data_IF_379770522265
#
_entry.id   IF_379770522265
#
_cell.length_a   1.000
_cell.length_b   1.000
_cell.length_c   1.000
_cell.angle_alpha   90.00
_cell.angle_beta   90.00
_cell.angle_gamma   90.00
#
_symmetry.space_group_name_H-M   'P 1'
#
loop_
_entity.id
_entity.type
_entity.pdbx_description
1 polymer ?
#
# COMPACT_ATOMS: atom_id res chain seq x y z
N UNK A 1 67.77 -18.49 -5.63
CA UNK A 1 66.36 -18.15 -4.93
C UNK A 1 65.15 -17.12 -5.38
N UNK A 2 64.08 -18.02 -5.87
CA UNK A 2 63.18 -17.48 -6.47
C UNK A 2 61.65 -17.43 -5.36
N UNK A 3 61.31 -16.30 -5.14
CA UNK A 3 59.90 -16.17 -4.62
C UNK A 3 59.15 -15.87 -5.01
N UNK A 4 58.07 -15.73 -6.08
CA UNK A 4 56.81 -15.18 -7.08
C UNK A 4 56.03 -15.40 -5.66
N UNK A 5 55.54 -14.34 -5.52
CA UNK A 5 53.88 -13.98 -4.72
C UNK A 5 53.16 -13.59 -5.27
N UNK A 6 52.23 -14.84 -5.75
CA UNK A 6 51.21 -14.96 -6.63
C UNK A 6 49.87 -14.98 -5.66
N UNK A 7 49.36 -13.46 -6.12
CA UNK A 7 48.09 -13.36 -4.96
C UNK A 7 46.90 -13.38 -5.93
N UNK A 8 46.28 -14.58 -5.48
CA UNK A 8 45.35 -14.69 -5.98
C UNK A 8 44.36 -14.38 -5.71
N UNK A 9 43.44 -13.62 -6.40
CA UNK A 9 42.43 -12.60 -6.41
C UNK A 9 41.02 -13.62 -6.41
N UNK A 10 40.44 -13.97 -4.85
CA UNK A 10 39.00 -14.83 -5.09
C UNK A 10 37.94 -14.38 -5.23
N UNK A 11 38.11 -13.90 -6.86
CA UNK A 11 36.55 -13.59 -6.90
C UNK A 11 35.12 -13.96 -6.20
N UNK A 12 34.60 -13.86 -5.51
CA UNK A 12 33.98 -14.02 -4.68
C UNK A 12 32.64 -13.61 -5.58
N UNK A 13 32.43 -14.97 -6.99
CA UNK A 13 30.81 -15.31 -7.20
C UNK A 13 29.67 -15.18 -6.06
N UNK A 14 28.74 -14.05 -6.21
CA UNK A 14 27.93 -14.11 -5.38
C UNK A 14 26.60 -14.53 -5.66
N UNK A 15 26.82 -16.11 -5.70
CA UNK A 15 25.22 -17.02 -6.23
C UNK A 15 24.13 -16.00 -5.71
N UNK A 16 23.39 -15.68 -5.92
CA UNK A 16 22.20 -15.10 -5.75
C UNK A 16 21.16 -16.17 -5.35
N UNK A 17 21.45 -16.17 -4.20
CA UNK A 17 20.83 -16.92 -3.57
C UNK A 17 19.30 -16.54 -3.45
N UNK A 18 18.37 -17.13 -4.14
CA UNK A 18 16.80 -17.35 -4.20
C UNK A 18 16.66 -17.63 -2.28
N UNK A 19 16.21 -16.96 -1.37
CA UNK A 19 15.31 -17.41 -0.14
C UNK A 19 14.48 -18.17 -0.72
N UNK A 20 14.86 -19.85 -0.09
CA UNK A 20 13.61 -20.83 -0.83
C UNK A 20 12.74 -20.91 -0.23
N UNK A 21 11.37 -20.32 -0.49
CA UNK A 21 10.09 -20.81 0.02
C UNK A 21 10.08 -22.23 -0.18
N UNK A 22 9.73 -22.36 1.50
CA UNK A 22 9.25 -23.49 1.83
C UNK A 22 8.07 -24.03 1.40
N UNK A 23 7.49 -25.03 1.13
CA UNK A 23 6.48 -25.74 0.97
C UNK A 23 4.78 -25.66 1.89
N UNK A 24 6.18 -26.03 3.20
CA UNK A 24 5.40 -26.03 4.20
C UNK A 24 4.55 -24.61 5.03
N UNK A 25 5.47 -23.73 4.38
CA UNK A 25 5.06 -22.38 5.24
C UNK A 25 3.95 -21.66 4.04
N UNK A 26 3.64 -21.96 2.91
CA UNK A 26 2.62 -21.63 1.99
C UNK A 26 1.30 -22.16 2.48
N UNK A 27 1.40 -23.33 3.04
CA UNK A 27 0.44 -24.08 3.58
C UNK A 27 -0.52 -23.38 4.63
N UNK A 28 0.24 -23.11 5.64
CA UNK A 28 -0.23 -22.59 7.21
C UNK A 28 -0.07 -20.59 7.41
N UNK A 29 0.07 -20.25 6.35
CA UNK A 29 -0.16 -18.97 6.25
C UNK A 29 -1.20 -18.34 5.96
N UNK A 30 -2.45 -17.63 6.76
CA UNK A 30 -3.44 -17.01 6.09
C UNK A 30 -2.55 -15.53 5.07
N UNK A 31 -1.95 -15.00 5.20
CA UNK A 31 -0.94 -14.50 4.48
C UNK A 31 0.46 -14.71 3.97
N UNK A 32 0.74 -14.36 2.69
CA UNK A 32 2.14 -14.87 2.13
C UNK A 32 2.92 -13.98 2.81
N UNK A 33 4.05 -14.41 3.35
CA UNK A 33 5.35 -13.60 4.02
C UNK A 33 5.97 -13.05 3.35
N UNK A 34 4.92 -12.27 2.83
CA UNK A 34 6.01 -11.48 1.40
C UNK A 34 5.35 -9.93 1.36
N UNK A 35 6.42 -9.38 1.46
CA UNK A 35 6.15 -7.68 1.38
C UNK A 35 6.16 -7.29 -0.35
N UNK A 36 7.32 -6.99 -1.09
CA UNK A 36 7.02 -7.12 -2.12
C UNK A 36 7.59 -8.29 -3.49
N UNK A 37 6.63 -8.06 -4.46
CA UNK A 37 7.50 -9.81 -5.25
C UNK A 37 7.41 -9.34 -6.79
N UNK A 38 8.85 -9.05 -7.34
CA UNK A 38 8.53 -8.51 -8.68
C UNK A 38 9.08 -10.12 -9.79
N UNK A 39 8.46 -9.56 -10.61
CA UNK A 39 8.38 -10.83 -11.74
C UNK A 39 7.97 -10.32 -13.14
N UNK A 40 8.55 -10.83 -14.30
CA UNK A 40 7.84 -10.80 -15.96
C UNK A 40 6.49 -10.92 -16.11
N UNK A 41 6.47 -9.98 -17.18
CA UNK A 41 5.16 -9.50 -16.81
C UNK A 41 4.27 -10.96 -17.56
N UNK A 42 5.35 -11.24 -18.73
CA UNK A 42 4.48 -12.44 -19.69
C UNK A 42 4.03 -13.69 -18.33
N UNK A 43 4.97 -13.95 -17.50
CA UNK A 43 4.97 -14.44 -16.40
C UNK A 43 3.78 -14.74 -15.61
N UNK A 44 3.18 -13.32 -15.52
CA UNK A 44 1.91 -13.16 -14.70
C UNK A 44 0.96 -13.47 -15.27
N UNK A 45 0.95 -12.96 -16.53
CA UNK A 45 0.05 -13.32 -17.50
C UNK A 45 -0.39 -15.23 -17.44
N UNK A 46 0.59 -15.36 -17.52
CA UNK A 46 0.27 -16.91 -17.94
C UNK A 46 0.08 -17.87 -17.01
N UNK A 47 0.80 -17.44 -15.73
CA UNK A 47 0.39 -18.21 -14.53
C UNK A 47 -0.57 -17.80 -13.45
N UNK A 48 -1.43 -16.67 -13.83
CA UNK A 48 -2.87 -15.91 -13.25
C UNK A 48 -3.82 -15.74 -14.87
N UNK A 49 -3.64 -16.69 -15.16
CA UNK A 49 -4.83 -16.61 -16.48
C UNK A 49 -6.54 -16.62 -16.01
N UNK A 50 -6.61 -16.92 -14.84
CA UNK A 50 -8.13 -16.30 -14.20
C UNK A 50 -8.53 -14.92 -13.99
N UNK A 51 -7.29 -14.77 -13.66
CA UNK A 51 -7.12 -12.62 -13.52
C UNK A 51 -6.91 -11.81 -14.25
N UNK A 52 -6.56 -12.25 -15.50
CA UNK A 52 -5.64 -11.81 -16.48
C UNK A 52 -5.95 -12.72 -17.84
N UNK A 53 -7.31 -12.16 -17.84
CA UNK A 53 -7.64 -12.82 -19.51
C UNK A 53 -6.65 -12.09 -20.70
N UNK A 54 -5.93 -12.84 -21.37
CA UNK A 54 -5.62 -12.23 -22.70
C UNK A 54 -6.43 -12.62 -23.67
N UNK A 55 -7.01 -11.61 -24.53
CA UNK A 55 -7.91 -11.56 -25.64
C UNK A 55 -7.42 -10.39 -26.63
N UNK A 56 -7.21 -11.16 -27.59
CA UNK A 56 -6.25 -10.33 -29.03
C UNK A 56 -4.88 -9.14 -28.16
N UNK A 57 -5.76 -8.25 -28.32
CA UNK A 57 -4.62 -6.89 -28.13
C UNK A 57 -5.05 -6.28 -26.54
N UNK A 58 -6.10 -7.08 -26.12
CA UNK A 58 -6.30 -6.55 -25.04
C UNK A 58 -6.26 -7.47 -23.40
N UNK A 59 -6.00 -7.08 -22.04
CA UNK A 59 -6.16 -7.98 -20.88
C UNK A 59 -7.14 -7.18 -20.09
N UNK A 60 -7.99 -7.83 -20.04
CA UNK A 60 -8.99 -7.83 -18.85
C UNK A 60 -9.09 -8.22 -17.78
N UNK A 61 -8.62 -7.36 -16.68
CA UNK A 61 -8.53 -7.93 -15.65
C UNK A 61 -10.33 -8.19 -14.45
N UNK A 62 -9.80 -9.29 -14.38
CA UNK A 62 -11.35 -9.81 -13.31
C UNK A 62 -11.01 -10.27 -12.06
N UNK A 63 -12.50 -10.02 -11.13
CA UNK A 63 -11.63 -9.29 -9.63
C UNK A 63 -13.35 -10.15 -8.81
N UNK A 64 -13.64 -10.91 -9.37
CA UNK A 64 -15.11 -11.53 -8.59
C UNK A 64 -15.16 -11.80 -7.14
N UNK A 65 -13.66 -12.84 -7.00
CA UNK A 65 -13.72 -13.82 -5.44
C UNK A 65 -12.31 -13.38 -4.97
N UNK A 66 -11.56 -12.48 -5.35
CA UNK A 66 -10.44 -12.42 -5.08
C UNK A 66 -9.30 -11.38 -5.92
N UNK A 67 -8.03 -11.80 -6.31
CA UNK A 67 -7.18 -11.22 -7.30
C UNK A 67 -6.36 -9.92 -7.21
N UNK A 68 -6.23 -9.03 -8.01
CA UNK A 68 -5.56 -7.98 -7.87
C UNK A 68 -5.79 -6.22 -8.00
N UNK A 69 -5.44 -5.14 -7.46
CA UNK A 69 -5.74 -4.03 -7.41
C UNK A 69 -4.58 -3.96 -8.74
N UNK A 70 -5.30 -3.60 -10.08
CA UNK A 70 -4.28 -3.45 -11.14
C UNK A 70 -4.04 -1.48 -10.70
N UNK A 71 -2.78 -0.89 -11.12
CA UNK A 71 -3.32 0.23 -11.45
C UNK A 71 -1.96 0.52 -12.21
N UNK A 72 -2.33 1.29 -13.17
CA UNK A 72 -1.68 1.36 -14.27
C UNK A 72 -2.19 2.54 -15.46
N UNK A 73 -1.75 2.86 -16.65
CA UNK A 73 -2.50 4.15 -17.47
C UNK A 73 -2.74 3.07 -18.62
N UNK A 74 -3.37 2.26 -18.98
CA UNK A 74 -4.32 1.54 -19.69
C UNK A 74 -3.30 1.04 -20.47
N UNK A 75 -2.22 0.44 -20.37
CA UNK A 75 -0.69 -0.20 -21.18
C UNK A 75 -0.12 -0.75 -20.65
N UNK A 76 0.32 -2.20 -20.64
CA UNK A 76 1.06 -2.81 -20.41
C UNK A 76 2.52 -3.65 -21.54
N UNK A 77 3.46 -3.47 -22.13
CA UNK A 77 4.37 -4.64 -22.62
C UNK A 77 4.41 -5.64 -21.76
N UNK A 78 4.18 -6.93 -22.81
CA UNK A 78 4.69 -8.23 -22.47
C UNK A 78 5.26 -8.83 -23.64
N UNK A 79 6.25 -8.74 -23.65
CA UNK A 79 7.72 -9.92 -24.65
C UNK A 79 7.50 -8.77 -25.55
N UNK A 80 6.80 -8.79 -26.83
CA UNK A 80 7.47 -7.72 -28.35
C UNK A 80 6.10 -7.24 -28.20
N UNK A 81 4.80 -7.42 -27.57
CA UNK A 81 3.48 -6.82 -27.69
C UNK A 81 3.19 -5.90 -26.57
N UNK A 82 2.17 -4.79 -27.19
CA UNK A 82 1.85 -4.37 -26.36
C UNK A 82 -0.02 -4.19 -25.85
N UNK A 83 0.14 -4.23 -24.91
CA UNK A 83 -1.28 -5.08 -24.72
C UNK A 83 -2.61 -3.82 -24.13
N UNK A 84 -3.41 -2.83 -24.65
CA UNK A 84 -4.27 -2.44 -23.64
C UNK A 84 -4.89 -3.02 -22.37
N UNK A 85 -5.28 -2.39 -21.33
CA UNK A 85 -5.63 -3.04 -19.90
C UNK A 85 -6.90 -2.62 -19.56
N UNK A 86 -7.61 -3.44 -19.21
CA UNK A 86 -9.27 -2.78 -18.75
C UNK A 86 -9.09 -3.47 -17.46
N UNK A 87 -10.31 -2.63 -17.56
CA UNK A 87 -10.65 -3.32 -15.68
C UNK A 87 -9.70 -2.99 -14.62
N UNK A 88 -8.40 -1.58 -15.19
CA UNK A 88 -7.21 -1.26 -14.41
C UNK A 88 -8.13 -0.09 -13.43
N UNK A 89 -7.23 0.75 -12.36
CA UNK A 89 -7.35 1.61 -11.82
C UNK A 89 -6.30 2.77 -11.96
N UNK A 90 -6.17 3.80 -12.27
CA UNK A 90 -5.45 4.93 -12.74
C UNK A 90 -4.99 5.09 -11.34
N UNK A 91 -3.14 5.13 -12.15
CA UNK A 91 -2.62 5.39 -10.49
C UNK A 91 -2.71 6.73 -10.41
N UNK A 92 -3.19 7.67 -11.01
CA UNK A 92 -3.31 9.13 -10.31
C UNK A 92 -4.90 9.47 -10.19
N UNK A 93 -5.56 9.26 -9.19
CA UNK A 93 -7.23 9.21 -8.98
C UNK A 93 -7.41 10.88 -8.36
N UNK A 94 -9.08 11.52 -8.35
CA UNK A 94 -9.45 12.64 -8.07
C UNK A 94 -10.13 11.99 -7.10
N UNK A 95 -10.50 12.27 -5.97
CA UNK A 95 -11.65 11.74 -4.67
C UNK A 95 -12.32 13.01 -4.35
N UNK A 96 -13.44 13.00 -4.73
CA UNK A 96 -14.75 14.63 -4.15
C UNK A 96 -15.15 14.39 -3.12
N UNK A 97 -15.05 13.06 -2.87
CA UNK A 97 -16.24 12.60 -1.40
C UNK A 97 -15.42 12.06 -0.42
N UNK A 98 -15.77 11.66 1.27
CA UNK A 98 -15.38 10.95 2.01
C UNK A 98 -15.68 9.69 1.87
N UNK A 99 -17.30 9.49 0.77
CA UNK A 99 -16.93 8.03 0.65
C UNK A 99 -15.77 7.71 -0.33
N UNK A 100 -15.63 8.50 -1.42
CA UNK A 100 -14.40 8.39 -1.99
C UNK A 100 -13.24 7.92 -1.68
N UNK A 101 -12.96 8.83 -0.87
CA UNK A 101 -11.71 8.30 0.22
C UNK A 101 -12.09 7.05 0.89
N UNK A 102 -13.13 6.51 1.76
CA UNK A 102 -13.39 5.78 2.81
C UNK A 102 -13.32 4.55 1.34
N UNK A 103 -14.09 4.21 -0.03
CA UNK A 103 -13.94 3.02 -0.83
C UNK A 103 -12.96 3.14 -1.84
N UNK A 104 -11.76 4.22 -1.84
CA UNK A 104 -10.43 4.28 -2.25
C UNK A 104 -9.12 3.99 -1.47
N UNK A 105 -9.30 4.00 0.05
CA UNK A 105 -8.92 3.61 1.18
C UNK A 105 -9.05 1.82 0.99
N UNK A 106 -10.44 1.19 0.67
CA UNK A 106 -10.64 0.01 0.69
C UNK A 106 -10.07 -0.67 -0.18
N UNK A 107 -10.30 -0.11 -1.13
CA UNK A 107 -9.30 -0.51 -2.43
C UNK A 107 -8.00 -0.87 -2.60
N UNK A 108 -7.02 0.12 -1.88
CA UNK A 108 -6.00 -0.04 -1.27
C UNK A 108 -5.63 -1.50 -0.77
N UNK A 109 -6.36 -1.21 0.63
CA UNK A 109 -6.09 -1.86 1.93
C UNK A 109 -6.85 -3.61 1.35
N UNK A 110 -7.81 -3.80 0.80
CA UNK A 110 -8.12 -5.57 0.83
C UNK A 110 -7.46 -6.21 -0.25
N UNK A 111 -6.54 -5.62 -1.59
CA UNK A 111 -6.26 -6.72 -2.44
C UNK A 111 -4.56 -6.32 -3.09
N UNK A 112 -3.94 -7.43 -3.10
CA UNK A 112 -2.46 -6.99 -3.42
C UNK A 112 -2.24 -5.89 -4.83
N UNK A 113 -1.89 -4.72 -4.98
CA UNK A 113 -1.80 -4.13 -5.79
C UNK A 113 -0.67 -4.67 -6.87
N UNK A 114 -0.82 -4.24 -8.16
CA UNK A 114 0.37 -4.82 -8.93
C UNK A 114 0.07 -3.58 -9.70
N UNK A 115 1.45 -2.83 -10.18
CA UNK A 115 2.68 -2.03 -10.96
C UNK A 115 3.36 -2.81 -11.70
N UNK A 116 2.97 -1.72 -13.14
CA UNK A 116 4.13 -2.17 -14.10
C UNK A 116 5.21 -1.42 -14.14
N UNK A 117 6.15 -1.63 -14.31
CA UNK A 117 7.70 -1.01 -14.64
C UNK A 117 8.11 -2.01 -15.76
N UNK A 118 9.40 -1.34 -16.49
CA UNK A 118 10.72 -1.31 -17.28
C UNK A 118 11.56 -1.63 -16.58
N UNK A 119 12.71 -2.30 -16.78
CA UNK A 119 13.97 -2.28 -16.24
C UNK A 119 15.12 -2.97 -17.48
N UNK A 120 15.93 -2.74 -17.28
CA UNK A 120 17.08 -3.24 -18.79
C UNK A 120 18.02 -3.77 -17.95
N UNK A 121 18.75 -4.26 -18.32
CA UNK A 121 19.54 -5.73 -18.11
C UNK A 121 21.03 -4.78 -18.21
N UNK A 122 21.85 -4.77 -17.45
CA UNK A 122 23.16 -3.47 -17.60
C UNK A 122 24.32 -4.42 -17.84
N UNK A 123 24.61 -5.90 -17.70
CA UNK A 123 25.64 -6.55 -18.52
C UNK A 123 25.39 -6.71 -19.99
N UNK A 124 24.33 -6.44 -20.60
CA UNK A 124 24.60 -6.75 -22.23
C UNK A 124 24.64 -5.23 -23.31
N UNK A 125 25.48 -5.55 -24.08
CA UNK A 125 25.83 -4.70 -24.99
C UNK A 125 24.53 -4.21 -26.10
N UNK A 126 23.83 -4.86 -26.05
CA UNK A 126 22.43 -4.54 -26.39
C UNK A 126 21.20 -4.64 -25.60
N UNK A 127 20.85 -4.37 -24.26
CA UNK A 127 20.09 -4.12 -23.65
C UNK A 127 18.89 -3.60 -24.14
N UNK A 128 18.29 -4.41 -23.91
CA UNK A 128 16.46 -4.49 -24.38
C UNK A 128 15.41 -4.31 -23.15
N UNK A 129 14.75 -3.42 -23.07
CA UNK A 129 13.75 -2.84 -21.82
C UNK A 129 12.83 -4.32 -21.76
N UNK A 130 12.76 -4.79 -20.65
CA UNK A 130 11.97 -6.07 -20.16
C UNK A 130 10.90 -5.25 -19.18
N UNK A 131 9.31 -5.70 -19.41
CA UNK A 131 8.41 -5.80 -18.75
C UNK A 131 8.07 -6.37 -17.13
N UNK A 132 8.42 -5.74 -16.44
CA UNK A 132 8.41 -6.54 -15.02
C UNK A 132 6.54 -6.20 -14.23
N UNK A 133 5.85 -7.00 -13.72
CA UNK A 133 4.74 -6.71 -12.99
C UNK A 133 5.81 -6.40 -11.29
N UNK A 134 4.79 -5.70 -10.20
CA UNK A 134 5.71 -5.52 -9.08
C UNK A 134 3.99 -5.89 -7.96
N UNK A 135 4.34 -6.84 -7.39
CA UNK A 135 2.77 -7.28 -6.63
C UNK A 135 3.57 -6.60 -5.12
N UNK A 136 2.78 -5.64 -4.92
CA UNK A 136 2.62 -5.00 -3.40
C UNK A 136 2.02 -5.64 -2.67
N UNK A 137 2.19 -6.46 -1.21
CA UNK A 137 1.04 -7.41 -0.72
C UNK A 137 0.50 -6.23 0.77
N UNK A 138 -0.20 -5.37 0.33
CA UNK A 138 -1.02 -4.52 1.00
C UNK A 138 -1.88 -5.04 2.24
N UNK A 139 -1.71 -6.81 2.67
CA UNK A 139 -2.18 -7.27 3.70
C UNK A 139 -1.00 -7.54 4.00
N UNK A 140 0.17 -7.45 3.75
CA UNK A 140 1.34 -7.81 5.18
C UNK A 140 1.36 -6.87 6.27
N UNK A 141 1.43 -6.71 7.25
CA UNK A 141 1.39 -5.94 7.98
C UNK A 141 2.26 -4.41 8.37
N UNK A 142 3.67 -4.53 7.52
CA UNK A 142 4.21 -3.64 7.23
C UNK A 142 4.06 -2.75 6.30
N UNK A 143 4.07 -3.22 5.01
CA UNK A 143 3.20 -2.53 3.56
C UNK A 143 2.14 -2.07 4.01
N UNK A 144 1.10 -2.50 4.90
CA UNK A 144 -0.09 -2.22 5.69
C UNK A 144 -0.36 -1.17 6.43
N UNK A 145 1.08 -0.85 7.18
CA UNK A 145 1.29 -0.08 8.10
C UNK A 145 1.74 1.27 7.48
N UNK A 146 2.66 1.53 6.32
CA UNK A 146 3.14 2.05 5.64
C UNK A 146 2.16 3.10 4.76
N UNK A 147 1.42 2.00 4.03
CA UNK A 147 0.33 2.59 3.33
C UNK A 147 -0.80 3.59 4.54
N UNK A 148 -1.87 2.74 5.38
CA UNK A 148 -2.29 3.43 6.35
C UNK A 148 -1.66 5.09 7.33
N UNK A 149 -0.28 5.20 7.65
CA UNK A 149 0.68 5.95 8.01
C UNK A 149 0.41 7.35 7.22
N UNK A 150 0.87 6.83 5.96
CA UNK A 150 1.06 7.61 4.19
C UNK A 150 -0.43 8.47 4.58
N UNK A 151 -1.68 7.86 4.81
CA UNK A 151 -3.24 8.44 4.51
C UNK A 151 -3.04 8.97 5.71
N UNK A 152 -2.97 8.67 6.85
CA UNK A 152 -3.51 9.56 8.36
C UNK A 152 -2.48 10.29 8.34
N UNK A 153 -1.21 10.82 7.87
CA UNK A 153 -0.19 11.82 8.13
C UNK A 153 -1.37 12.71 7.18
N UNK A 154 -1.31 12.52 6.02
CA UNK A 154 -2.16 13.33 4.91
C UNK A 154 -3.71 13.92 5.47
N UNK A 155 -4.53 13.33 6.02
CA UNK A 155 -5.41 14.06 6.93
C UNK A 155 -5.07 14.53 8.30
N UNK A 156 -4.08 14.91 8.76
CA UNK A 156 -3.58 15.12 10.10
C UNK A 156 -3.30 16.36 9.86
N UNK A 157 -2.62 17.12 8.99
CA UNK A 157 -1.98 17.87 8.19
C UNK A 157 -3.09 18.61 7.81
N UNK A 158 -4.38 18.26 7.20
CA UNK A 158 -4.91 19.17 6.65
C UNK A 158 -6.49 18.76 6.31
N UNK A 159 -7.12 19.53 7.77
CA UNK A 159 -8.35 19.66 7.84
C UNK A 159 -8.59 20.57 7.04
N UNK A 160 -9.75 20.46 6.20
CA UNK A 160 -10.54 21.31 5.23
C UNK A 160 -9.69 21.58 3.67
N UNK A 161 -8.75 21.22 3.57
CA UNK A 161 -8.09 22.04 2.21
C UNK A 161 -8.11 20.66 1.36
N UNK A 162 -7.41 20.84 0.25
CA UNK A 162 -7.49 20.25 -0.92
C UNK A 162 -6.36 19.57 -1.01
N UNK A 163 -5.37 18.33 -1.06
CA UNK A 163 -4.59 17.66 -0.81
C UNK A 163 -3.84 16.52 -1.89
N UNK A 164 -3.08 16.04 -2.06
CA UNK A 164 -2.82 14.96 -3.12
C UNK A 164 -1.20 14.37 -2.47
N UNK A 165 -1.82 13.01 -2.30
CA UNK A 165 -0.96 12.04 -1.38
C UNK A 165 -0.67 11.17 -2.74
N UNK A 166 0.95 10.96 -2.62
CA UNK A 166 1.63 9.75 -3.71
C UNK A 166 2.21 8.56 -2.83
N UNK A 167 1.79 7.47 -3.26
CA UNK A 167 2.95 6.52 -2.99
C UNK A 167 3.66 5.94 -3.47
N UNK A 168 4.99 5.90 -3.54
CA UNK A 168 6.31 5.98 -3.75
C UNK A 168 7.06 4.60 -3.24
N UNK A 169 6.95 3.96 -4.29
CA UNK A 169 7.28 2.21 -4.36
C UNK A 169 9.25 2.43 -4.99
N UNK A 170 9.48 3.51 -5.82
CA UNK A 170 10.93 3.12 -6.39
C UNK A 170 11.93 3.01 -5.37
N UNK A 171 12.03 3.29 -4.62
CA UNK A 171 13.42 3.50 -3.66
C UNK A 171 13.54 1.57 -3.49
N UNK A 172 12.77 0.96 -2.95
CA UNK A 172 12.85 -0.11 -2.64
C UNK A 172 12.90 -1.36 -4.32
N UNK A 173 12.22 -0.43 -4.97
CA UNK A 173 12.34 -1.62 -6.32
C UNK A 173 13.86 -1.41 -6.64
N UNK A 174 14.24 0.06 -7.50
CA UNK A 174 15.33 0.51 -7.78
C UNK A 174 16.56 0.06 -7.23
N UNK A 175 16.57 -0.52 -5.90
CA UNK A 175 17.77 -1.07 -5.05
C UNK A 175 17.38 -2.59 -5.43
N UNK A 176 16.57 -3.32 -5.57
CA UNK A 176 16.17 -4.52 -6.06
C UNK A 176 17.10 -5.12 -7.36
N UNK A 177 16.45 -4.13 -8.36
CA UNK A 177 16.74 -4.16 -9.60
C UNK A 177 18.14 -4.08 -9.95
N UNK A 178 18.96 -3.08 -9.16
CA UNK A 178 20.51 -2.70 -9.29
C UNK A 178 21.22 -4.42 -8.61
N UNK A 179 20.89 -4.88 -7.58
CA UNK A 179 21.26 -6.23 -6.95
C UNK A 179 21.31 -7.09 -7.75
N UNK A 180 20.48 -7.94 -9.07
CA UNK A 180 19.88 -8.27 -9.99
C UNK A 180 20.60 -7.68 -11.15
N UNK A 181 21.45 -6.52 -11.25
CA UNK A 181 21.99 -6.43 -12.61
C UNK A 181 20.86 -6.28 -13.54
N UNK A 182 20.37 -5.28 -13.50
CA UNK A 182 19.31 -4.43 -14.01
C UNK A 182 19.05 -2.71 -13.22
N UNK A 183 18.45 -1.94 -14.23
CA UNK A 183 18.33 -0.40 -13.91
C UNK A 183 16.91 -0.64 -14.52
N UNK A 184 16.28 0.21 -13.58
CA UNK A 184 15.61 1.45 -14.05
C UNK A 184 14.92 2.48 -13.70
N UNK A 185 14.16 3.45 -14.44
CA UNK A 185 14.30 4.73 -14.34
C UNK A 185 12.67 4.84 -13.30
N UNK A 186 12.15 3.88 -12.86
CA UNK A 186 11.30 3.86 -11.79
C UNK A 186 9.76 4.04 -12.50
N UNK A 187 9.24 4.53 -13.85
CA UNK A 187 7.84 4.74 -14.30
C UNK A 187 7.13 3.57 -14.06
N UNK A 188 6.24 3.43 -13.79
CA UNK A 188 4.59 2.82 -13.08
C UNK A 188 4.88 2.79 -11.72
N UNK A 189 6.10 2.70 -10.85
CA UNK A 189 5.83 2.56 -9.50
C UNK A 189 5.61 3.65 -8.72
N UNK A 190 4.43 4.20 -9.11
CA UNK A 190 3.83 5.52 -8.32
C UNK A 190 2.66 5.71 -8.00
N UNK A 191 1.59 5.95 -7.41
CA UNK A 191 0.11 5.87 -7.37
C UNK A 191 0.07 6.93 -6.37
N UNK A 192 -0.81 7.96 -6.94
CA UNK A 192 -1.23 9.09 -6.03
C UNK A 192 -2.87 9.38 -6.59
N UNK A 193 -3.34 9.92 -5.23
CA UNK A 193 -4.65 10.77 -5.73
C UNK A 193 -4.82 12.00 -5.15
N UNK A 194 -6.09 13.11 -5.64
CA UNK A 194 -6.17 14.54 -5.45
C UNK A 194 -7.61 14.12 -4.42
N UNK A 195 -7.23 14.50 -3.02
CA UNK A 195 -8.85 14.82 -2.41
C UNK A 195 -8.90 16.35 -2.30
N UNK A 196 -10.32 16.36 -3.47
CA UNK A 196 -11.17 18.17 -3.59
C UNK A 196 -11.93 18.16 -2.25
N UNK A 197 -12.23 19.02 -1.47
CA UNK A 197 -12.92 19.82 -0.42
C UNK A 197 -14.09 20.02 -2.20
N UNK A 198 -15.26 19.91 -1.94
CA UNK A 198 -16.33 20.06 -3.33
C UNK A 198 -17.05 21.31 -2.03
N UNK A 199 -15.99 22.79 -2.44
CA UNK A 199 -16.04 24.22 -1.71
C UNK A 199 -17.07 24.79 -2.72
N UNK A 200 -18.44 25.01 -2.09
CA UNK A 200 -19.73 26.08 -2.70
C UNK A 200 -18.82 27.09 -2.34
N UNK A 201 -17.41 27.48 -1.56
CA UNK A 201 -17.14 28.46 -1.68
C UNK A 201 -15.53 27.87 -2.19
N UNK A 202 -14.73 28.96 -3.29
CA UNK A 202 -13.22 29.03 -3.42
C UNK A 202 -12.27 29.04 -2.60
N UNK A 203 -12.47 28.87 -1.18
CA UNK A 203 -11.78 28.79 -0.10
C UNK A 203 -10.18 28.00 -0.37
N UNK A 204 -10.70 27.01 -1.08
CA UNK A 204 -9.45 26.19 -1.64
C UNK A 204 -8.22 26.75 -1.66
N UNK A 205 -8.26 27.93 -2.64
CA UNK A 205 -7.41 28.74 -2.93
C UNK A 205 -6.50 29.85 -1.64
N UNK A 206 -7.50 29.78 -0.81
CA UNK A 206 -7.43 30.55 0.68
C UNK A 206 -6.45 29.99 1.11
N UNK A 207 -6.29 28.40 1.51
CA UNK A 207 -5.82 27.44 2.33
C UNK A 207 -4.35 26.80 1.97
N UNK A 208 -4.49 26.66 0.15
CA UNK A 208 -3.64 26.37 -0.10
C UNK A 208 -4.04 24.76 -0.25
N UNK A 209 -3.01 24.28 -1.34
CA UNK A 209 -2.61 23.00 -1.99
C UNK A 209 -1.62 21.82 -1.23
N UNK A 210 -1.84 21.38 -0.68
CA UNK A 210 -0.81 20.55 0.32
C UNK A 210 -0.14 18.92 -0.47
N UNK A 211 0.47 18.96 -1.15
CA UNK A 211 1.76 17.73 -1.44
C UNK A 211 2.16 17.05 -0.84
N UNK A 212 1.91 15.46 -0.45
CA UNK A 212 2.28 14.98 0.30
C UNK A 212 3.20 13.88 -0.47
N UNK A 213 4.21 13.09 -0.36
CA UNK A 213 5.17 11.61 -0.25
C UNK A 213 5.15 11.30 0.64
N UNK A 214 4.69 9.43 0.31
CA UNK A 214 4.72 8.69 1.06
C UNK A 214 5.29 7.27 0.17
N UNK A 215 6.84 7.50 1.32
CA UNK A 215 8.02 5.96 0.50
C UNK A 215 7.01 4.88 1.08
N UNK A 216 6.99 3.36 0.23
CA UNK A 216 6.41 2.67 0.85
C UNK A 216 7.71 1.59 0.82
N UNK A 217 8.55 1.14 1.43
CA UNK A 217 9.90 0.39 1.72
C UNK A 217 9.08 -0.99 1.91
N UNK A 218 9.80 -2.02 1.33
CA UNK A 218 9.62 -3.46 1.77
C UNK A 218 10.78 -4.33 1.09
N UNK A 219 11.13 -5.61 1.30
CA UNK A 219 11.43 -7.07 1.11
C UNK A 219 10.91 -6.82 -0.13
N UNK A 220 11.94 -7.03 -1.23
CA UNK A 220 11.66 -7.34 -2.84
C UNK A 220 11.95 -8.65 -2.77
N UNK A 221 11.24 -9.47 -3.36
CA UNK A 221 11.40 -11.49 -3.73
C UNK A 221 11.13 -11.11 -5.00
N UNK A 222 12.25 -11.65 -5.57
CA UNK A 222 12.62 -11.95 -6.82
C UNK A 222 11.71 -13.65 -7.27
N UNK A 223 10.45 -13.71 -8.15
CA UNK A 223 10.19 -14.73 -8.51
C UNK A 223 10.46 -14.79 -9.96
N UNK A 224 11.51 -14.46 -10.61
CA UNK A 224 12.18 -15.15 -12.31
C UNK A 224 12.13 -16.45 -11.92
N UNK A 225 11.22 -17.23 -12.64
CA UNK A 225 11.37 -18.48 -13.14
C UNK A 225 11.79 -18.77 -14.45
N UNK A 226 12.82 -19.77 -14.60
CA UNK A 226 13.01 -20.77 -15.60
C UNK A 226 12.56 -22.02 -15.75
N UNK A 227 12.70 -22.93 -14.11
CA UNK A 227 13.12 -24.05 -14.36
C UNK A 227 11.01 -24.34 -13.90
N UNK A 228 10.29 -25.49 -14.31
CA UNK A 228 9.07 -26.12 -13.99
C UNK A 228 9.30 -25.89 -12.80
N UNK A 229 10.03 -26.42 -11.65
CA UNK A 229 9.40 -26.48 -10.16
C UNK A 229 9.31 -25.48 -9.81
N UNK A 230 10.10 -24.55 -9.78
CA UNK A 230 10.16 -22.73 -9.48
C UNK A 230 8.95 -22.07 -9.73
N UNK A 231 8.59 -22.48 -11.45
CA UNK A 231 7.39 -22.28 -11.86
C UNK A 231 6.36 -22.44 -11.20
N UNK A 232 5.80 -23.65 -10.51
CA UNK A 232 4.92 -23.75 -9.75
C UNK A 232 4.56 -23.54 -8.20
N UNK A 233 6.09 -23.33 -7.85
CA UNK A 233 6.27 -22.58 -6.98
C UNK A 233 5.62 -21.61 -6.80
N UNK A 234 6.10 -20.56 -7.76
CA UNK A 234 5.59 -19.28 -8.05
C UNK A 234 4.30 -19.00 -8.35
N UNK A 235 3.36 -20.34 -9.08
CA UNK A 235 2.04 -20.36 -8.77
C UNK A 235 1.18 -20.23 -7.89
N UNK A 236 1.80 -21.37 -6.90
CA UNK A 236 1.02 -21.39 -5.68
C UNK A 236 1.30 -20.39 -4.59
N UNK A 237 2.37 -19.37 -4.91
CA UNK A 237 2.54 -18.13 -4.39
C UNK A 237 1.42 -17.15 -5.03
N UNK A 238 1.39 -17.27 -5.62
CA UNK A 238 0.54 -16.18 -6.75
C UNK A 238 -1.16 -16.62 -6.41
N UNK A 239 -1.39 -17.78 -6.99
CA UNK A 239 -2.78 -18.51 -5.77
C UNK A 239 -3.15 -18.25 -4.72
N UNK A 240 -2.07 -18.09 -3.82
CA UNK A 240 -2.38 -18.15 -2.33
C UNK A 240 -2.10 -16.33 -2.28
N UNK A 241 -1.64 -15.40 -2.83
CA UNK A 241 -1.79 -14.22 -2.69
C UNK A 241 -2.64 -13.20 -3.16
N UNK A 242 -3.65 -14.04 -4.17
CA UNK A 242 -4.85 -13.81 -4.72
C UNK A 242 -6.16 -13.95 -4.26
N UNK A 243 -5.91 -14.93 -3.24
CA UNK A 243 -7.11 -15.40 -2.73
C UNK A 243 -7.91 -14.25 -2.13
N UNK A 244 -9.54 -14.13 -1.65
CA UNK A 244 -10.27 -13.43 -1.21
C UNK A 244 -9.90 -12.95 0.11
N UNK A 245 -9.65 -11.44 0.70
CA UNK A 245 -9.45 -10.92 1.66
C UNK A 245 -10.55 -11.41 2.60
N UNK A 246 -10.09 -12.43 3.42
CA UNK A 246 -11.62 -12.42 4.66
C UNK A 246 -10.75 -11.59 5.97
N UNK A 247 -11.64 -10.60 5.59
CA UNK A 247 -11.69 -10.05 7.48
C UNK A 247 -11.87 -10.88 8.59
N UNK A 248 -11.29 -11.19 9.58
CA UNK A 248 -11.58 -11.80 10.41
C UNK A 248 -11.66 -10.51 11.52
N UNK A 249 -13.34 -10.41 11.75
CA UNK A 249 -13.78 -9.82 12.69
C UNK A 249 -13.01 -10.74 13.56
N UNK A 250 -12.56 -10.03 14.78
CA UNK A 250 -12.44 -10.99 15.93
C UNK A 250 -13.65 -11.14 16.62
N UNK A 251 -14.06 -12.57 16.64
CA UNK A 251 -14.72 -13.13 17.58
C UNK A 251 -15.44 -11.84 18.81
N UNK A 252 -16.31 -11.65 18.61
CA UNK A 252 -17.02 -10.85 19.80
C UNK A 252 -16.72 -11.66 21.41
N UNK A 253 -15.99 -11.38 21.77
CA UNK A 253 -15.51 -12.19 23.16
C UNK A 253 -16.57 -11.16 24.09
N UNK A 254 -17.97 -11.96 24.60
CA UNK A 254 -18.90 -11.29 25.03
C UNK A 254 -18.41 -10.72 26.82
N UNK A 255 -17.70 -10.02 26.50
CA UNK A 255 -17.49 -8.52 27.39
C UNK A 255 -17.96 -7.18 26.91
N UNK A 256 -19.50 -7.15 27.38
CA UNK A 256 -19.77 -5.19 26.44
C UNK A 256 -19.08 -4.65 27.97
N UNK A 257 -17.65 -4.02 27.55
CA UNK A 257 -17.98 -2.55 28.48
C UNK A 257 -18.34 -1.06 27.37
N UNK A 258 -19.66 -0.60 28.02
CA UNK A 258 -19.78 0.44 27.64
C UNK A 258 -19.35 1.91 27.32
N UNK A 259 -17.96 1.84 27.17
CA UNK A 259 -17.26 2.84 26.68
C UNK A 259 -16.42 2.36 25.28
N UNK A 260 -16.27 2.40 24.21
CA UNK A 260 -15.90 2.58 23.21
C UNK A 260 -16.23 2.66 22.05
N UNK A 261 -17.00 3.80 21.73
CA UNK A 261 -17.81 4.31 20.12
C UNK A 261 -17.08 5.50 19.87
N UNK A 262 -15.59 5.17 18.96
CA UNK A 262 -14.96 5.91 18.45
C UNK A 262 -14.48 5.28 17.94
N UNK A 263 -14.59 5.48 16.13
CA UNK A 263 -13.36 4.83 15.53
C UNK A 263 -12.85 5.99 14.97
N UNK A 264 -11.52 5.86 14.94
CA UNK A 264 -10.79 7.31 14.47
C UNK A 264 -11.34 8.45 13.10
N UNK A 265 -11.65 7.43 12.52
CA UNK A 265 -12.49 8.03 10.94
C UNK A 265 -13.83 8.92 11.34
N UNK A 266 -14.64 8.94 12.52
CA UNK A 266 -15.34 9.65 12.60
C UNK A 266 -15.13 10.62 13.53
N UNK A 267 -13.86 10.52 14.38
CA UNK A 267 -13.75 11.65 15.46
C UNK A 267 -13.01 12.58 14.92
N UNK A 268 -12.00 12.21 13.45
CA UNK A 268 -11.34 13.28 12.79
C UNK A 268 -11.84 13.99 11.77
N UNK A 269 -13.34 13.75 11.05
CA UNK A 269 -14.07 14.62 10.93
C UNK A 269 -14.99 15.71 11.03
N UNK A 270 -15.52 14.91 12.38
CA UNK A 270 -16.67 15.94 13.28
C UNK A 270 -16.32 16.52 14.45
N UNK A 271 -15.02 16.96 14.53
CA UNK A 271 -14.46 17.97 15.28
C UNK A 271 -14.86 18.78 15.18
N UNK A 272 -16.11 20.24 15.60
CA UNK A 272 -16.51 20.78 16.13
C UNK A 272 -15.39 21.90 17.02
N UNK A 273 -14.71 22.94 16.52
CA UNK A 273 -14.09 23.62 17.16
C UNK A 273 -14.44 23.67 18.86
N UNK A 274 -13.37 23.55 19.94
CA UNK A 274 -14.17 23.81 21.14
C UNK A 274 -14.15 25.30 21.79
N UNK A 275 -15.47 25.20 21.65
CA UNK A 275 -16.28 26.37 21.79
C UNK A 275 -15.79 27.44 23.29
N UNK A 276 -14.69 28.16 23.00
CA UNK A 276 -13.90 29.12 24.08
C UNK A 276 -15.49 29.86 24.77
N UNK A 277 -15.85 29.07 25.75
CA UNK A 277 -16.59 29.83 26.71
C UNK A 277 -15.92 29.49 28.33
N UNK A 278 -16.04 30.61 29.45
CA UNK A 278 -14.97 31.04 30.19
C UNK A 278 -15.78 30.33 31.24
N UNK A 279 -14.35 29.16 32.03
CA UNK A 279 -14.10 28.33 32.96
C UNK A 279 -15.38 29.11 34.49
N UNK A 280 -16.45 28.91 34.72
CA UNK A 280 -16.39 29.19 36.32
C UNK A 280 -16.11 28.13 37.06
N UNK A 281 -14.73 28.10 37.57
CA UNK A 281 -14.60 27.10 38.93
C UNK A 281 -15.39 26.97 39.94
N UNK A 282 -15.94 26.34 40.34
CA UNK A 282 -16.57 25.95 41.62
C UNK A 282 -15.61 25.55 42.52
N UNK A 283 -15.52 26.73 43.62
CA UNK A 283 -14.77 26.18 45.04
C UNK A 283 -15.40 26.31 45.93
N UNK A 284 -15.58 24.62 46.39
CA UNK A 284 -16.38 24.63 47.91
C UNK A 284 -15.44 24.46 48.75
N UNK A 285 -15.87 25.40 50.00
CA UNK A 285 -15.01 25.32 51.17
C UNK A 285 -15.60 25.28 52.27
N UNK A 286 -16.44 23.98 53.05
CA UNK A 286 -16.90 23.83 54.18
C UNK A 286 -16.89 24.07 55.90
N UNK A 287 -18.47 24.18 55.71
CA UNK A 287 -18.93 24.68 57.30
C UNK A 287 -17.82 24.81 58.10
N UNK A 288 -18.17 24.67 59.74
CA UNK A 288 -19.55 25.60 60.27
C UNK A 288 -19.76 26.41 61.15
N UNK A 289 -20.58 26.36 62.53
CA UNK A 289 -21.91 26.96 62.41
C UNK A 289 -22.25 28.19 63.82
N UNK A 290 -23.43 28.04 64.30
CA UNK A 290 -23.67 28.80 65.29
C UNK A 290 -24.71 29.85 64.70
N UNK A 291 -26.30 29.55 65.20
CA UNK A 291 -27.15 29.34 65.55
C UNK A 291 -28.27 30.49 65.82
N UNK A 292 -29.60 29.91 66.35
CA UNK A 292 -30.57 31.30 66.31
C UNK A 292 -31.02 32.19 65.73
N UNK A 293 -32.06 32.87 65.89
CA UNK A 293 -33.60 32.83 65.98
C UNK A 293 -34.74 33.25 65.36
N UNK A 294 -35.80 33.01 65.46
CA UNK A 294 -37.23 33.44 65.25
C UNK A 294 -37.46 34.81 65.08
N UNK A 295 -38.30 35.72 64.26
CA UNK A 295 -39.66 36.26 64.26
C UNK A 295 -39.95 36.48 62.74
N UNK A 296 -40.90 36.10 62.49
CA UNK A 296 -42.58 36.94 62.17
C UNK A 296 -42.10 38.42 61.53
N UNK A 297 -42.96 39.21 60.74
CA UNK A 297 -44.00 39.40 60.13
C UNK A 297 -44.19 40.19 59.16
N UNK A 298 -45.49 40.13 58.40
CA UNK A 298 -46.30 40.93 57.45
C UNK A 298 -45.33 41.41 56.31
#
# INVERSE_FOLDING_TARGET
MSFKGNRRQVSRTVSAGIVSISSGELYTLTTCNCEIAVLPVELLLELQSPYFQKNDNTITVYNHQGGYSVFCDGKVEAGRETYTIRNYIERSNRLKSHADYKDYRETLLTKPIVLFTKARKTNQESPRDKAFAVIVNTRHPNIRAEIEKGMNNAITSVWGESYSLQFDFQTAIKQFFSSVNYDTDGEGLTISFEFKVDALFDISYLFGFSKRKAEVNGKVLNLFSANEEKREKVKMFLDKISEPYIRRSSVPDRRMSLFSMGSIDEEVFNSVPPNMGPRMSLLESTHPPIAEELTSES
#
